data_IF_963920795875
#
_entry.id   IF_963920795875
#
_cell.length_a   1.000
_cell.length_b   1.000
_cell.length_c   1.000
_cell.angle_alpha   90.00
_cell.angle_beta   90.00
_cell.angle_gamma   90.00
#
_symmetry.space_group_name_H-M   'P 1'
#
loop_
_entity.id
_entity.type
_entity.pdbx_description
1 polymer ?
#
# COMPACT_ATOMS: atom_id res chain seq x y z
N UNK A 1 17.53 -8.87 52.92
CA UNK A 1 18.87 -7.84 53.25
C UNK A 1 19.15 -7.44 54.48
N UNK A 2 19.99 -7.31 55.10
CA UNK A 2 20.66 -6.44 56.23
C UNK A 2 20.94 -5.37 55.97
N UNK A 3 20.46 -4.47 56.21
CA UNK A 3 21.23 -2.87 55.64
C UNK A 3 21.11 -2.07 56.88
N UNK A 4 22.29 -1.00 56.91
CA UNK A 4 21.71 -0.09 58.36
C UNK A 4 22.55 1.02 57.20
N UNK A 5 22.34 2.28 57.92
CA UNK A 5 22.06 3.82 57.41
C UNK A 5 22.86 4.39 58.31
N UNK A 6 23.82 5.30 57.67
CA UNK A 6 24.72 6.12 58.49
C UNK A 6 24.74 7.49 57.90
N UNK A 7 24.78 8.21 58.99
CA UNK A 7 24.90 9.68 58.40
C UNK A 7 25.89 10.70 58.46
N UNK A 8 26.71 10.94 57.64
CA UNK A 8 27.77 11.36 57.43
C UNK A 8 27.82 12.96 57.21
N UNK A 9 28.21 13.67 58.67
CA UNK A 9 27.67 15.37 57.93
C UNK A 9 29.10 15.96 56.89
N UNK A 10 29.02 17.43 56.61
CA UNK A 10 29.26 17.88 55.54
C UNK A 10 31.03 17.80 56.27
N UNK A 11 31.91 17.11 55.29
CA UNK A 11 33.41 17.47 55.64
C UNK A 11 33.84 18.96 55.84
N UNK A 12 33.37 19.69 54.90
CA UNK A 12 33.66 21.05 54.15
C UNK A 12 33.18 21.72 55.18
N UNK A 13 31.82 21.65 55.81
CA UNK A 13 31.09 22.91 56.42
C UNK A 13 31.52 22.43 58.04
N UNK A 14 31.56 20.78 58.10
CA UNK A 14 31.62 20.57 59.28
C UNK A 14 32.54 19.31 59.90
N UNK A 15 33.69 19.81 59.46
CA UNK A 15 34.76 18.85 60.12
C UNK A 15 34.80 18.25 61.64
N UNK A 16 34.81 18.64 62.35
CA UNK A 16 34.60 18.23 63.51
C UNK A 16 33.58 17.45 63.70
N UNK A 17 32.31 17.53 63.54
CA UNK A 17 30.91 16.82 63.56
C UNK A 17 31.09 15.59 62.68
N UNK A 18 31.69 15.46 61.47
CA UNK A 18 32.13 14.42 60.97
C UNK A 18 33.39 13.70 61.38
N UNK A 19 34.66 14.08 62.09
CA UNK A 19 35.02 12.87 62.86
C UNK A 19 34.69 12.61 63.49
N UNK A 20 34.07 13.33 64.89
CA UNK A 20 33.10 12.64 65.44
C UNK A 20 31.91 11.28 65.27
N UNK A 21 31.32 11.48 64.36
CA UNK A 21 30.49 10.90 63.34
C UNK A 21 31.67 9.62 63.04
N UNK A 22 32.29 9.72 62.12
CA UNK A 22 33.47 8.61 61.72
C UNK A 22 33.62 7.69 62.76
N UNK A 23 34.28 8.22 64.13
CA UNK A 23 34.88 7.35 65.43
C UNK A 23 33.42 6.78 66.15
N UNK A 24 32.10 7.44 65.57
CA UNK A 24 31.15 6.16 66.44
C UNK A 24 30.63 5.26 65.60
N UNK A 25 31.32 5.80 64.08
CA UNK A 25 31.01 4.35 63.09
C UNK A 25 32.17 3.46 63.45
N UNK A 26 33.02 4.20 63.73
CA UNK A 26 34.22 2.80 63.78
C UNK A 26 34.27 2.28 65.13
N UNK A 27 33.67 2.78 66.04
CA UNK A 27 33.57 1.59 67.58
C UNK A 27 32.20 1.37 67.11
N UNK A 28 31.77 0.93 66.35
CA UNK A 28 30.75 -0.14 65.62
C UNK A 28 31.24 -1.34 65.38
N UNK A 29 32.35 -0.75 64.62
CA UNK A 29 33.23 -1.93 63.48
C UNK A 29 34.19 -2.69 64.74
N UNK A 30 34.46 -1.98 66.25
CA UNK A 30 35.32 -2.44 67.19
C UNK A 30 34.82 -3.31 68.03
N UNK A 31 33.70 -2.90 69.33
CA UNK A 31 32.96 -3.18 70.36
C UNK A 31 31.92 -3.70 70.11
N UNK A 32 33.00 -5.70 69.93
CA UNK A 32 31.89 -6.45 69.63
C UNK A 32 30.96 -6.46 71.06
N UNK A 33 30.80 -5.69 72.14
CA UNK A 33 30.12 -5.89 72.93
C UNK A 33 28.90 -4.52 73.04
N UNK A 34 29.15 -3.72 72.01
CA UNK A 34 28.02 -2.69 71.51
C UNK A 34 26.68 -3.58 70.77
N UNK A 35 25.53 -2.82 71.20
CA UNK A 35 24.39 -3.66 70.56
C UNK A 35 24.29 -3.23 68.90
N UNK A 36 25.10 -2.10 68.59
CA UNK A 36 25.25 -2.10 67.51
C UNK A 36 26.48 -2.28 66.15
N UNK A 37 27.20 -3.41 67.38
CA UNK A 37 28.07 -4.11 66.61
C UNK A 37 28.02 -4.62 65.18
N UNK A 38 28.37 -4.10 64.29
CA UNK A 38 28.24 -4.59 62.90
C UNK A 38 28.59 -6.06 62.18
N UNK A 39 29.21 -6.48 62.91
CA UNK A 39 29.71 -8.13 62.51
C UNK A 39 28.88 -9.06 62.88
N UNK A 40 28.40 -9.54 62.03
CA UNK A 40 27.21 -10.47 62.63
C UNK A 40 27.47 -12.00 61.83
N UNK A 41 27.66 -13.38 63.00
CA UNK A 41 28.46 -14.31 61.78
C UNK A 41 27.96 -14.80 60.95
N UNK A 42 26.67 -14.29 60.22
CA UNK A 42 25.96 -14.52 59.03
C UNK A 42 26.43 -13.80 58.31
N UNK A 43 27.44 -12.73 58.40
CA UNK A 43 28.18 -12.11 56.99
C UNK A 43 29.61 -12.92 56.53
N UNK A 44 29.81 -13.85 57.60
CA UNK A 44 31.10 -14.41 57.61
C UNK A 44 31.22 -15.59 56.02
N UNK A 45 31.54 -15.66 55.18
CA UNK A 45 31.82 -16.33 54.34
C UNK A 45 32.57 -17.75 54.96
N UNK A 46 32.15 -18.50 54.34
CA UNK A 46 32.95 -19.44 55.01
C UNK A 46 33.68 -20.20 54.06
N UNK A 47 35.11 -18.86 54.60
CA UNK A 47 36.55 -19.37 53.99
C UNK A 47 37.72 -18.92 54.56
N UNK A 48 38.52 -19.87 55.02
CA UNK A 48 39.10 -19.73 55.78
C UNK A 48 40.51 -18.67 55.44
N UNK A 49 40.89 -17.89 56.09
CA UNK A 49 42.12 -16.32 55.85
C UNK A 49 43.36 -17.29 55.06
N UNK A 50 43.74 -18.03 54.96
CA UNK A 50 44.88 -18.81 54.08
C UNK A 50 44.55 -18.77 52.53
N UNK A 51 43.11 -19.15 52.54
CA UNK A 51 42.26 -19.10 51.25
C UNK A 51 41.57 -18.33 50.52
N UNK A 52 41.30 -16.90 51.27
CA UNK A 52 40.60 -15.54 50.99
C UNK A 52 40.78 -15.01 49.72
N UNK A 53 42.32 -15.37 49.48
CA UNK A 53 42.92 -14.41 48.29
C UNK A 53 42.89 -15.89 46.54
N UNK A 54 43.00 -16.99 47.12
CA UNK A 54 42.16 -18.24 45.87
C UNK A 54 40.77 -18.08 45.74
N UNK A 55 39.65 -18.35 46.59
CA UNK A 55 38.64 -17.56 46.36
C UNK A 55 38.02 -16.34 45.31
N UNK A 56 38.58 -15.54 46.41
CA UNK A 56 38.33 -14.04 45.71
C UNK A 56 39.04 -14.35 44.77
N UNK A 57 40.16 -14.55 43.72
CA UNK A 57 40.30 -14.87 42.39
C UNK A 57 39.35 -15.75 41.93
N UNK A 58 39.00 -16.54 42.40
CA UNK A 58 38.20 -18.08 41.74
C UNK A 58 36.67 -16.94 41.39
N UNK A 59 36.44 -16.07 42.13
CA UNK A 59 35.20 -15.50 42.11
C UNK A 59 34.79 -14.53 40.88
N UNK A 60 36.39 -13.67 41.18
CA UNK A 60 36.51 -12.49 39.92
C UNK A 60 36.69 -12.82 38.70
N UNK A 61 37.14 -14.35 38.62
CA UNK A 61 37.16 -14.82 37.23
C UNK A 61 36.01 -15.40 36.44
N UNK A 62 35.05 -15.90 37.91
CA UNK A 62 34.15 -16.14 37.11
C UNK A 62 32.69 -15.04 37.10
N UNK A 63 32.70 -13.80 37.44
CA UNK A 63 32.68 -12.46 37.40
C UNK A 63 32.91 -12.13 36.10
N UNK A 64 33.99 -12.13 35.51
CA UNK A 64 34.63 -11.84 34.47
C UNK A 64 34.09 -13.02 33.07
N UNK A 65 33.95 -13.84 33.17
CA UNK A 65 33.91 -14.59 32.33
C UNK A 65 32.11 -14.95 31.91
N UNK A 66 31.29 -14.74 33.24
CA UNK A 66 29.89 -15.05 33.04
C UNK A 66 29.00 -13.74 32.85
N UNK A 67 30.37 -12.46 32.91
CA UNK A 67 29.41 -11.11 33.28
C UNK A 67 28.60 -10.88 32.16
N UNK A 68 28.50 -11.23 31.10
CA UNK A 68 26.93 -10.67 30.14
C UNK A 68 25.61 -11.98 30.60
N UNK A 69 26.06 -13.05 31.43
CA UNK A 69 24.72 -13.16 32.49
C UNK A 69 24.46 -12.87 33.17
N UNK A 70 25.32 -12.63 34.19
CA UNK A 70 25.13 -11.49 35.23
C UNK A 70 24.74 -10.43 35.42
N UNK A 71 25.01 -9.35 34.18
CA UNK A 71 24.46 -8.09 34.05
C UNK A 71 23.14 -8.20 33.57
N UNK A 72 23.09 -9.43 32.82
CA UNK A 72 21.17 -9.64 32.22
C UNK A 72 20.39 -9.80 33.64
N UNK A 73 20.81 -11.08 34.51
CA UNK A 73 20.09 -11.43 35.43
C UNK A 73 19.79 -10.41 36.39
N UNK A 74 20.50 -9.88 37.26
CA UNK A 74 20.71 -8.86 38.10
C UNK A 74 20.72 -7.35 37.86
N UNK A 75 21.09 -6.87 36.95
CA UNK A 75 21.06 -5.60 36.54
C UNK A 75 20.36 -4.81 35.25
N UNK A 76 19.71 -5.77 35.13
CA UNK A 76 18.36 -5.79 33.64
C UNK A 76 19.90 -5.00 32.24
N UNK A 77 20.64 -5.10 32.44
CA UNK A 77 21.38 -4.26 31.56
C UNK A 77 22.06 -3.87 30.36
N UNK A 78 21.56 -5.44 29.88
CA UNK A 78 21.69 -6.07 28.32
C UNK A 78 20.73 -6.39 27.83
N UNK A 79 20.33 -5.73 26.80
CA UNK A 79 18.83 -5.78 25.89
C UNK A 79 18.81 -7.14 24.94
N UNK A 80 20.09 -7.68 24.53
CA UNK A 80 20.26 -8.94 24.25
C UNK A 80 19.98 -10.12 25.42
N UNK A 81 19.41 -10.89 24.97
CA UNK A 81 19.89 -11.99 25.89
C UNK A 81 21.00 -12.93 25.59
N UNK A 82 21.68 -13.47 27.02
CA UNK A 82 22.37 -14.75 26.78
C UNK A 82 22.76 -15.56 25.95
N UNK A 83 23.56 -16.07 25.36
CA UNK A 83 23.23 -17.66 24.65
C UNK A 83 23.04 -18.41 25.35
N UNK A 84 22.00 -19.15 25.40
CA UNK A 84 21.47 -20.19 26.31
C UNK A 84 22.31 -21.08 26.14
N UNK A 85 23.55 -21.65 25.61
CA UNK A 85 25.04 -22.63 26.76
C UNK A 85 25.89 -21.70 27.65
N UNK A 86 25.88 -20.37 27.36
CA UNK A 86 26.59 -19.30 28.70
C UNK A 86 25.59 -19.59 30.05
N UNK A 87 24.30 -19.51 29.55
CA UNK A 87 23.54 -19.47 30.89
C UNK A 87 23.53 -20.70 31.25
N UNK A 88 23.71 -21.74 30.66
CA UNK A 88 23.66 -23.36 31.01
C UNK A 88 25.33 -23.43 31.85
N UNK A 89 26.52 -23.25 31.44
CA UNK A 89 27.42 -22.88 32.18
C UNK A 89 28.13 -22.05 33.06
N UNK A 90 26.78 -21.15 33.23
CA UNK A 90 27.17 -20.02 34.40
C UNK A 90 26.06 -21.12 35.35
N UNK A 91 25.20 -21.64 34.90
CA UNK A 91 24.41 -22.44 36.18
C UNK A 91 25.53 -23.35 37.05
N UNK A 92 25.88 -24.11 35.91
CA UNK A 92 27.13 -25.19 36.65
C UNK A 92 28.30 -24.46 37.06
N UNK A 93 28.83 -23.57 36.63
CA UNK A 93 29.69 -22.70 37.43
C UNK A 93 29.35 -21.82 38.85
N UNK A 94 28.80 -21.84 38.92
CA UNK A 94 27.30 -20.69 39.96
C UNK A 94 27.29 -21.55 41.22
N UNK A 95 27.27 -23.14 41.05
CA UNK A 95 27.21 -24.06 42.23
C UNK A 95 28.90 -24.61 42.43
N UNK A 96 29.77 -24.28 41.27
CA UNK A 96 31.29 -24.59 41.57
C UNK A 96 32.04 -23.41 42.21
N UNK A 97 31.12 -22.75 42.30
CA UNK A 97 31.86 -21.62 42.97
C UNK A 97 32.18 -21.62 44.82
N UNK A 98 31.33 -22.67 45.22
CA UNK A 98 31.63 -23.39 46.42
C UNK A 98 32.87 -24.93 45.46
N UNK A 99 33.25 -24.77 45.71
CA UNK A 99 34.28 -26.06 45.16
C UNK A 99 33.50 -27.58 46.38
N UNK A 100 32.41 -28.49 45.13
CA UNK A 100 31.96 -29.37 46.46
C UNK A 100 33.09 -30.31 47.08
N UNK A 101 34.34 -30.29 47.01
CA UNK A 101 34.81 -31.07 47.89
C UNK A 101 36.06 -29.82 49.35
N UNK A 102 36.00 -28.75 48.71
CA UNK A 102 36.42 -27.96 49.68
C UNK A 102 35.19 -27.64 50.43
N UNK A 103 33.67 -27.44 50.20
CA UNK A 103 32.95 -27.17 50.68
C UNK A 103 32.89 -27.73 51.89
N UNK A 104 32.73 -29.66 51.90
CA UNK A 104 32.62 -30.19 53.24
C UNK A 104 34.15 -30.49 53.94
N UNK A 105 34.99 -30.22 53.52
CA UNK A 105 36.16 -29.71 54.47
C UNK A 105 35.96 -28.37 55.04
N UNK A 106 35.62 -27.19 54.49
CA UNK A 106 35.28 -26.35 55.14
C UNK A 106 33.84 -26.60 56.31
N UNK A 107 32.98 -26.99 55.86
CA UNK A 107 31.69 -27.36 56.51
C UNK A 107 32.35 -27.55 58.05
N UNK A 108 32.72 -28.80 57.69
CA UNK A 108 33.64 -30.12 58.85
C UNK A 108 34.70 -28.90 59.79
N UNK A 109 35.32 -28.06 59.14
CA UNK A 109 36.24 -27.11 60.42
C UNK A 109 35.26 -26.08 60.81
N UNK A 110 34.07 -25.85 60.32
CA UNK A 110 33.19 -24.94 60.78
C UNK A 110 32.31 -25.35 61.85
N UNK A 111 31.68 -26.29 61.83
CA UNK A 111 30.81 -27.48 62.96
C UNK A 111 31.97 -27.67 63.78
N UNK A 112 33.57 -27.63 63.82
CA UNK A 112 34.27 -28.08 65.07
C UNK A 112 34.51 -26.62 65.58
N UNK A 113 34.10 -25.58 64.95
CA UNK A 113 34.82 -24.65 65.52
C UNK A 113 33.50 -23.99 66.65
N UNK A 114 32.07 -24.48 65.92
CA UNK A 114 31.16 -23.74 66.80
C UNK A 114 30.87 -25.24 67.71
N UNK A 115 31.10 -26.20 67.46
CA UNK A 115 31.27 -27.37 68.31
C UNK A 115 32.02 -26.85 69.58
N UNK A 116 33.22 -26.47 69.65
CA UNK A 116 34.29 -25.99 70.47
C UNK A 116 33.61 -24.42 71.13
N UNK A 117 33.05 -23.57 70.12
CA UNK A 117 32.89 -22.41 70.71
C UNK A 117 31.49 -22.63 71.89
N UNK A 118 30.26 -23.65 71.99
CA UNK A 118 29.20 -23.91 72.38
C UNK A 118 29.67 -25.07 73.40
N UNK A 119 30.48 -25.60 73.56
CA UNK A 119 31.43 -26.71 74.12
C UNK A 119 31.79 -25.61 75.43
N UNK A 120 33.13 -24.71 75.41
CA UNK A 120 33.82 -23.72 75.77
C UNK A 120 32.67 -23.02 76.90
N UNK A 121 31.42 -22.40 76.13
CA UNK A 121 30.12 -21.99 76.48
C UNK A 121 29.46 -22.56 77.21
N UNK A 122 29.12 -23.79 77.86
CA UNK A 122 28.79 -24.89 78.49
C UNK A 122 29.71 -25.36 79.52
N UNK A 123 31.25 -24.97 79.39
CA UNK A 123 31.71 -25.12 80.28
C UNK A 123 31.94 -24.46 81.65
N UNK A 124 32.28 -23.13 80.81
CA UNK A 124 31.93 -21.76 81.76
C UNK A 124 30.30 -21.99 82.56
N UNK A 125 29.67 -21.84 81.68
CA UNK A 125 27.48 -22.45 82.28
C UNK A 125 27.67 -23.40 83.95
N UNK A 126 28.55 -24.47 83.88
CA UNK A 126 28.37 -25.54 84.44
C UNK A 126 29.54 -25.08 85.63
N UNK A 127 30.47 -24.79 85.63
CA UNK A 127 31.44 -24.57 86.85
C UNK A 127 30.67 -23.79 88.16
N UNK A 128 29.44 -23.03 88.17
CA UNK A 128 28.85 -22.80 89.62
C UNK A 128 28.41 -23.81 90.31
N UNK A 129 27.42 -25.08 88.54
CA UNK A 129 26.97 -26.34 89.44
C UNK A 129 28.06 -27.18 90.12
N UNK A 130 29.20 -27.35 89.55
CA UNK A 130 30.61 -28.14 89.52
C UNK A 130 31.07 -28.07 90.79
N UNK A 131 31.26 -26.58 90.91
CA UNK A 131 31.71 -26.11 92.85
C UNK A 131 30.67 -26.23 93.61
N UNK A 132 29.32 -26.14 93.38
CA UNK A 132 28.23 -26.70 94.18
C UNK A 132 28.31 -28.24 94.61
N UNK A 133 28.56 -29.32 94.00
CA UNK A 133 28.61 -30.88 93.46
C UNK A 133 30.15 -30.84 94.48
N UNK A 134 30.86 -30.25 93.83
CA UNK A 134 32.13 -30.65 95.13
C UNK A 134 32.06 -30.01 96.45
N UNK A 135 31.66 -28.99 96.82
CA UNK A 135 31.35 -28.87 98.06
C UNK A 135 30.03 -29.57 98.85
N UNK A 136 29.48 -29.71 98.58
CA UNK A 136 27.58 -30.48 99.06
C UNK A 136 27.52 -31.85 98.43
N UNK A 137 27.83 -32.58 97.61
CA UNK A 137 27.66 -33.32 96.69
C UNK A 137 26.52 -33.62 95.69
N UNK A 138 26.13 -34.91 95.67
CA UNK A 138 25.13 -34.90 93.73
C UNK A 138 23.77 -34.96 94.64
N UNK A 139 22.96 -33.82 94.43
CA UNK A 139 21.77 -33.76 94.71
C UNK A 139 20.87 -33.65 93.47
N UNK A 140 19.56 -34.49 93.28
CA UNK A 140 18.70 -34.26 92.15
C UNK A 140 18.79 -32.72 91.27
N UNK A 141 18.24 -31.62 92.22
CA UNK A 141 18.21 -30.38 91.67
C UNK A 141 19.66 -30.24 90.95
N UNK A 142 20.78 -30.70 91.21
CA UNK A 142 22.21 -30.06 90.46
C UNK A 142 22.00 -31.52 89.33
N UNK A 143 21.63 -32.20 88.87
CA UNK A 143 21.74 -33.16 87.96
C UNK A 143 20.51 -32.19 86.71
N UNK A 144 19.35 -31.53 87.27
CA UNK A 144 18.36 -31.42 86.44
C UNK A 144 19.04 -30.09 85.96
N UNK A 145 20.29 -28.78 86.97
CA UNK A 145 21.07 -27.80 86.18
C UNK A 145 21.84 -28.09 85.18
N UNK A 146 22.48 -29.40 85.26
CA UNK A 146 23.19 -29.49 84.17
C UNK A 146 22.30 -30.07 82.76
N UNK A 147 21.68 -30.88 83.18
CA UNK A 147 20.66 -31.74 81.92
C UNK A 147 19.91 -29.78 81.38
N UNK A 148 19.80 -29.12 82.24
CA UNK A 148 19.52 -27.64 81.20
C UNK A 148 20.51 -26.97 80.34
N UNK A 149 21.94 -26.92 81.24
CA UNK A 149 22.88 -26.25 80.13
C UNK A 149 23.04 -27.20 79.58
N UNK A 150 22.74 -28.68 79.10
CA UNK A 150 23.06 -29.09 77.76
C UNK A 150 22.28 -28.60 76.99
N UNK A 151 20.97 -28.60 77.38
CA UNK A 151 19.64 -28.00 76.41
C UNK A 151 19.87 -26.69 75.89
N UNK A 152 20.34 -26.02 76.70
CA UNK A 152 20.85 -24.58 75.90
C UNK A 152 21.94 -24.37 75.37
N UNK A 153 23.17 -25.19 75.26
CA UNK A 153 23.94 -25.56 74.08
C UNK A 153 23.61 -26.25 73.15
N UNK A 154 22.83 -27.33 73.14
CA UNK A 154 22.23 -27.86 71.78
C UNK A 154 21.15 -26.83 71.32
N UNK A 155 20.70 -26.14 71.82
CA UNK A 155 19.80 -24.86 71.35
C UNK A 155 20.87 -23.98 70.77
N UNK A 156 21.87 -23.54 71.35
CA UNK A 156 22.85 -22.60 70.45
C UNK A 156 23.27 -22.95 69.19
N UNK A 157 24.20 -24.24 69.30
CA UNK A 157 24.56 -25.42 68.47
C UNK A 157 24.08 -25.07 67.09
N UNK A 158 22.50 -25.33 67.12
CA UNK A 158 21.31 -25.54 66.28
C UNK A 158 21.18 -24.34 65.84
N UNK A 159 20.69 -23.14 66.62
CA UNK A 159 20.89 -21.41 66.19
C UNK A 159 21.70 -21.31 65.15
N UNK A 160 23.04 -21.51 65.72
CA UNK A 160 24.47 -21.26 64.73
C UNK A 160 24.78 -22.44 63.59
N UNK A 161 24.27 -23.50 63.30
CA UNK A 161 24.44 -23.77 62.00
C UNK A 161 23.16 -24.30 61.34
N UNK A 162 21.92 -23.05 61.52
CA UNK A 162 20.75 -23.43 60.91
C UNK A 162 20.53 -23.29 59.77
N UNK A 163 21.23 -22.86 59.17
CA UNK A 163 21.66 -22.21 57.12
C UNK A 163 22.73 -23.09 56.93
N UNK A 164 22.70 -24.80 57.57
CA UNK A 164 24.51 -25.18 57.01
C UNK A 164 23.72 -27.01 57.21
N UNK A 165 22.79 -26.97 57.23
CA UNK A 165 22.00 -28.81 57.65
C UNK A 165 22.54 -29.31 56.44
N UNK A 166 23.71 -29.83 56.84
CA UNK A 166 23.90 -30.87 55.53
C UNK A 166 24.55 -32.23 55.75
N UNK A 167 24.90 -33.11 55.13
CA UNK A 167 25.49 -34.67 55.55
C UNK A 167 25.68 -34.66 56.83
N UNK A 168 26.62 -33.73 57.57
CA UNK A 168 27.52 -34.08 58.75
C UNK A 168 26.70 -33.37 59.68
N UNK A 169 25.76 -32.60 59.65
CA UNK A 169 24.82 -32.29 60.56
C UNK A 169 24.71 -32.99 61.68
N UNK A 170 23.87 -34.14 61.66
CA UNK A 170 23.62 -34.96 62.83
C UNK A 170 24.65 -35.59 63.67
N UNK A 171 25.59 -36.20 62.82
CA UNK A 171 27.27 -36.59 63.39
C UNK A 171 27.76 -35.32 64.12
N UNK A 172 28.04 -34.05 63.55
CA UNK A 172 28.45 -33.05 64.63
C UNK A 172 27.64 -32.89 65.91
N UNK A 173 26.29 -32.90 65.65
CA UNK A 173 25.70 -32.51 66.93
C UNK A 173 25.60 -33.51 68.12
N UNK A 174 25.70 -34.86 67.40
CA UNK A 174 25.85 -35.99 68.53
C UNK A 174 27.31 -35.86 69.00
N UNK A 175 28.21 -35.48 68.34
CA UNK A 175 29.21 -35.39 68.53
C UNK A 175 29.42 -34.41 70.03
N UNK A 176 28.78 -33.46 69.48
CA UNK A 176 28.93 -32.19 70.94
C UNK A 176 27.62 -32.68 72.05
N UNK A 177 26.98 -33.30 71.79
CA UNK A 177 26.10 -34.23 72.59
C UNK A 177 26.83 -35.24 73.79
N UNK A 178 27.55 -36.05 73.46
CA UNK A 178 28.61 -36.84 73.99
C UNK A 178 29.35 -36.36 74.12
N UNK A 179 29.92 -34.94 73.93
CA UNK A 179 30.90 -34.23 74.88
C UNK A 179 30.41 -33.98 76.34
N UNK A 180 29.56 -33.25 76.07
CA UNK A 180 28.23 -32.57 76.73
C UNK A 180 28.01 -34.03 78.00
N UNK A 181 27.86 -34.79 77.42
CA UNK A 181 27.09 -36.29 78.32
C UNK A 181 28.52 -36.36 79.39
N UNK A 182 29.52 -36.71 78.70
CA UNK A 182 30.67 -37.37 79.08
C UNK A 182 30.93 -36.48 80.54
N UNK A 183 31.27 -35.14 79.97
CA UNK A 183 31.53 -34.45 81.07
C UNK A 183 30.48 -34.45 82.20
N UNK A 184 29.21 -34.51 81.85
CA UNK A 184 28.48 -34.65 82.98
C UNK A 184 28.58 -35.94 83.80
N UNK A 185 28.81 -37.02 83.12
CA UNK A 185 28.92 -38.42 83.94
C UNK A 185 30.20 -38.27 84.60
N UNK A 186 31.28 -37.49 84.08
CA UNK A 186 32.56 -37.44 85.14
C UNK A 186 32.01 -36.87 86.13
N UNK A 187 31.52 -36.00 86.32
CA UNK A 187 30.75 -35.26 87.31
C UNK A 187 29.96 -35.86 88.50
N UNK A 188 29.15 -36.71 87.97
CA UNK A 188 28.18 -37.47 88.47
C UNK A 188 29.06 -38.92 89.05
N UNK A 189 30.44 -39.86 88.33
CA UNK A 189 31.06 -40.74 88.67
C UNK A 189 32.27 -40.88 89.29
N UNK A 190 32.28 -39.02 90.52
CA UNK A 190 33.42 -38.91 90.95
C UNK A 190 32.68 -38.77 92.06
N UNK A 191 31.90 -39.17 92.73
CA UNK A 191 30.86 -38.68 93.59
C UNK A 191 30.14 -39.55 94.52
N UNK A 192 29.69 -40.73 94.12
CA UNK A 192 29.16 -42.25 94.45
C UNK A 192 28.27 -42.97 93.86
N UNK A 193 27.74 -44.11 94.28
CA UNK A 193 27.01 -44.84 93.34
C UNK A 193 25.89 -44.77 93.12
N UNK A 194 25.02 -43.90 94.22
CA UNK A 194 23.50 -44.58 94.60
C UNK A 194 22.41 -43.55 94.21
N UNK A 195 22.52 -43.43 92.78
CA UNK A 195 21.71 -42.50 92.11
C UNK A 195 21.24 -43.02 90.95
N UNK A 196 22.32 -44.33 90.25
CA UNK A 196 22.05 -45.37 88.72
C UNK A 196 20.38 -45.20 88.77
N UNK A 197 19.88 -45.77 89.69
CA UNK A 197 18.12 -46.69 89.47
C UNK A 197 17.28 -45.23 88.66
N UNK A 198 17.68 -44.12 89.02
CA UNK A 198 16.24 -42.90 88.70
C UNK A 198 17.00 -43.18 87.10
N UNK A 199 18.59 -42.53 86.92
CA UNK A 199 19.01 -42.42 85.69
C UNK A 199 18.39 -43.40 84.79
N UNK A 200 18.37 -44.85 85.26
CA UNK A 200 18.42 -46.18 84.60
C UNK A 200 17.03 -46.00 84.04
N UNK A 201 15.66 -46.05 84.81
CA UNK A 201 15.14 -45.48 84.07
C UNK A 201 14.47 -44.70 83.35
N UNK A 202 15.18 -43.10 83.66
CA UNK A 202 14.67 -42.02 82.56
C UNK A 202 15.38 -42.77 81.01
N UNK A 203 16.69 -43.42 81.29
CA UNK A 203 17.45 -43.79 79.80
C UNK A 203 16.66 -44.53 79.11
N UNK A 204 15.70 -45.68 80.20
CA UNK A 204 14.89 -46.54 79.25
C UNK A 204 13.66 -46.02 79.14
N UNK A 205 13.04 -44.92 79.32
CA UNK A 205 11.73 -44.31 79.35
C UNK A 205 12.12 -43.45 77.73
N UNK A 206 13.65 -42.82 77.82
CA UNK A 206 14.13 -42.05 76.55
C UNK A 206 14.33 -42.69 75.11
N UNK A 207 15.20 -44.11 75.44
CA UNK A 207 15.14 -44.92 74.65
C UNK A 207 13.81 -45.51 73.75
N UNK A 208 12.58 -45.70 74.67
CA UNK A 208 11.35 -46.23 74.13
C UNK A 208 10.89 -44.85 73.71
N UNK A 209 10.54 -43.92 73.60
CA UNK A 209 10.77 -42.79 73.26
C UNK A 209 11.14 -42.75 71.41
N UNK A 210 12.66 -42.65 71.57
CA UNK A 210 13.24 -42.53 70.17
C UNK A 210 12.84 -43.90 69.85
N UNK A 211 12.43 -44.57 70.04
CA UNK A 211 12.14 -46.29 69.03
C UNK A 211 10.59 -45.51 68.64
N UNK A 212 9.72 -45.27 68.94
CA UNK A 212 8.51 -44.42 68.47
C UNK A 212 8.78 -43.45 67.64
N UNK A 213 9.72 -42.55 68.11
CA UNK A 213 9.85 -41.03 67.30
C UNK A 213 10.21 -42.39 66.06
N UNK A 214 11.97 -42.84 65.83
CA UNK A 214 11.95 -43.65 64.66
C UNK A 214 11.30 -43.96 63.88
N UNK A 215 10.00 -44.84 64.51
CA UNK A 215 8.63 -45.67 63.86
C UNK A 215 8.02 -44.39 63.00
N UNK A 216 7.53 -43.80 63.81
CA UNK A 216 7.00 -42.61 62.87
C UNK A 216 7.64 -41.60 61.89
N UNK A 217 9.13 -41.56 62.26
CA UNK A 217 9.59 -41.05 61.01
C UNK A 217 9.91 -41.81 59.59
N UNK A 218 10.36 -43.29 59.90
CA UNK A 218 10.27 -44.16 59.11
C UNK A 218 8.42 -44.23 58.25
N UNK A 219 7.61 -44.35 58.81
CA UNK A 219 6.62 -44.03 58.16
C UNK A 219 6.46 -43.00 57.51
N UNK A 220 6.37 -41.66 58.16
CA UNK A 220 6.60 -39.97 56.92
C UNK A 220 7.29 -40.43 56.17
N UNK A 221 8.14 -40.82 56.15
CA UNK A 221 9.15 -41.32 54.79
C UNK A 221 8.69 -41.76 53.68
N UNK A 222 8.01 -43.25 53.89
CA UNK A 222 7.39 -44.23 53.03
C UNK A 222 6.37 -43.54 52.11
N UNK A 223 5.50 -42.51 53.29
CA UNK A 223 4.48 -41.66 52.92
C UNK A 223 4.48 -40.16 51.95
N UNK A 224 5.68 -39.88 52.27
CA UNK A 224 6.39 -39.01 51.44
C UNK A 224 6.76 -39.32 50.17
N UNK A 225 7.56 -40.43 50.18
CA UNK A 225 8.19 -41.06 48.92
C UNK A 225 6.85 -41.96 47.94
N UNK A 226 5.46 -42.34 48.65
CA UNK A 226 4.52 -42.36 47.81
C UNK A 226 3.96 -41.34 47.49
N UNK A 227 3.89 -40.17 48.09
CA UNK A 227 2.89 -38.90 47.48
C UNK A 227 4.05 -37.98 46.20
N UNK A 228 5.13 -38.59 46.33
CA UNK A 228 6.38 -37.53 45.45
C UNK A 228 6.39 -38.75 44.12
N UNK A 229 6.01 -40.05 44.11
CA UNK A 229 5.99 -40.80 42.78
C UNK A 229 4.38 -40.69 42.57
N UNK A 230 3.57 -40.42 43.10
CA UNK A 230 1.95 -40.26 42.76
C UNK A 230 2.21 -38.68 41.99
N UNK A 231 2.62 -37.77 42.73
CA UNK A 231 3.05 -36.19 41.91
C UNK A 231 3.59 -36.73 40.74
N UNK A 232 5.02 -37.38 40.40
CA UNK A 232 5.56 -37.32 39.62
C UNK A 232 4.59 -37.96 38.07
N UNK A 233 3.99 -38.86 38.54
CA UNK A 233 2.88 -39.63 37.95
C UNK A 233 2.14 -38.24 36.99
N UNK A 234 1.79 -37.44 37.77
CA UNK A 234 0.80 -36.58 37.35
C UNK A 234 1.41 -35.71 36.51
N UNK A 235 2.86 -35.00 37.15
CA UNK A 235 3.45 -34.39 36.17
C UNK A 235 3.52 -35.14 34.34
N UNK A 236 4.33 -36.20 34.81
CA UNK A 236 4.27 -36.92 33.75
C UNK A 236 3.17 -36.76 32.86
N UNK A 237 1.87 -37.13 32.91
CA UNK A 237 0.45 -37.11 32.39
C UNK A 237 0.23 -35.69 31.95
N UNK A 238 0.15 -34.66 33.04
CA UNK A 238 0.20 -33.20 32.51
C UNK A 238 1.22 -33.17 31.04
N UNK A 239 2.17 -33.16 31.45
CA UNK A 239 3.38 -32.86 30.14
C UNK A 239 2.27 -33.65 28.71
N UNK A 240 2.29 -34.97 29.06
CA UNK A 240 2.24 -35.89 27.75
C UNK A 240 0.66 -34.87 26.86
N UNK A 241 -0.02 -34.17 27.49
CA UNK A 241 -1.34 -33.24 27.28
C UNK A 241 -1.24 -32.28 26.88
N UNK A 242 0.32 -31.86 27.64
CA UNK A 242 0.46 -30.00 26.83
C UNK A 242 1.22 -30.36 25.43
N UNK A 243 2.49 -31.39 25.48
CA UNK A 243 2.94 -31.97 24.32
C UNK A 243 1.86 -31.70 22.94
N UNK A 244 0.87 -32.87 23.33
CA UNK A 244 -0.36 -33.09 22.42
C UNK A 244 -1.37 -31.84 22.17
N UNK A 245 -1.44 -31.10 22.84
CA UNK A 245 -2.30 -29.50 22.60
C UNK A 245 -0.78 -28.14 22.08
N UNK A 246 0.41 -28.41 22.05
CA UNK A 246 1.55 -27.86 21.80
C UNK A 246 1.33 -27.92 20.09
N UNK A 247 1.73 -29.03 19.65
CA UNK A 247 0.88 -30.09 18.31
C UNK A 247 0.04 -29.68 17.51
N UNK A 248 -1.07 -29.49 18.15
CA UNK A 248 -2.40 -29.02 17.84
C UNK A 248 -2.14 -27.39 17.45
N UNK A 249 -1.72 -26.85 18.20
CA UNK A 249 -1.33 -25.15 17.87
C UNK A 249 -0.07 -25.02 16.83
N UNK A 250 0.74 -25.80 16.67
CA UNK A 250 1.79 -25.52 15.26
C UNK A 250 0.93 -26.41 14.05
N UNK A 251 -0.14 -27.23 14.47
CA UNK A 251 -0.56 -27.06 13.32
C UNK A 251 -1.76 -26.30 12.88
N UNK A 252 -2.44 -26.09 14.00
CA UNK A 252 -3.30 -24.87 13.49
C UNK A 252 -2.70 -23.04 12.53
N UNK A 253 -1.70 -22.85 13.74
CA UNK A 253 -0.63 -21.74 12.73
C UNK A 253 -0.32 -22.10 11.69
N UNK A 254 0.30 -23.27 11.23
CA UNK A 254 0.31 -23.78 9.50
C UNK A 254 -0.95 -23.69 8.70
N UNK A 255 -1.96 -24.14 9.28
CA UNK A 255 -2.87 -23.94 8.10
C UNK A 255 -3.95 -22.67 8.48
N UNK A 256 -3.50 -21.56 9.39
CA UNK A 256 -3.63 -20.37 9.20
C UNK A 256 -2.54 -19.23 8.23
N UNK A 257 -1.20 -19.79 8.67
CA UNK A 257 -0.46 -19.37 7.32
C UNK A 257 -0.48 -19.58 5.88
N UNK A 258 -1.00 -20.89 5.45
CA UNK A 258 -1.85 -21.04 4.55
C UNK A 258 -2.41 -20.12 3.66
N UNK A 259 -4.11 -20.35 4.75
CA UNK A 259 -5.03 -19.64 3.96
C UNK A 259 -4.99 -18.35 4.25
N UNK A 260 -3.60 -17.53 4.70
CA UNK A 260 -3.28 -15.93 4.30
C UNK A 260 -2.45 -16.24 3.50
N UNK A 261 -1.45 -16.90 3.00
CA UNK A 261 -1.25 -17.22 1.36
C UNK A 261 -2.58 -17.14 0.42
N UNK A 262 -3.35 -17.97 0.64
CA UNK A 262 -4.90 -18.09 -0.14
C UNK A 262 -5.08 -16.71 -0.88
N UNK A 263 -5.55 -15.86 0.86
CA UNK A 263 -6.21 -14.58 1.01
C UNK A 263 -5.32 -13.30 0.12
N UNK A 264 -4.04 -13.74 0.25
CA UNK A 264 -3.21 -12.76 -0.56
C UNK A 264 -3.38 -13.13 -2.25
N UNK A 265 -3.02 -14.40 -2.17
CA UNK A 265 -3.33 -14.38 -3.68
C UNK A 265 -4.64 -14.31 -4.68
N UNK A 266 -5.86 -14.28 -3.99
CA UNK A 266 -7.00 -13.25 -4.10
C UNK A 266 -7.07 -12.14 -4.22
N UNK A 267 -6.55 -11.46 -3.54
CA UNK A 267 -6.41 -10.12 -3.04
C UNK A 267 -6.20 -9.56 -4.48
N UNK A 268 -4.89 -10.06 -5.25
CA UNK A 268 -3.60 -9.51 -5.98
C UNK A 268 -4.77 -10.10 -7.13
N UNK A 269 -5.34 -11.42 -8.05
CA UNK A 269 -6.41 -11.54 -8.39
C UNK A 269 -7.92 -10.45 -8.32
N UNK A 270 -8.08 -9.92 -7.33
CA UNK A 270 -8.81 -8.63 -7.51
C UNK A 270 -8.23 -7.88 -8.03
N UNK A 271 -7.40 -7.05 -7.87
CA UNK A 271 -6.29 -6.03 -8.06
C UNK A 271 -6.53 -5.78 -9.60
N UNK A 272 -6.28 -7.29 -9.99
CA UNK A 272 -5.95 -7.45 -11.71
C UNK A 272 -7.23 -7.42 -12.25
N UNK A 273 -8.31 -8.10 -11.81
CA UNK A 273 -9.60 -7.90 -12.40
C UNK A 273 -10.65 -6.21 -12.81
N UNK A 274 -9.90 -5.25 -11.34
CA UNK A 274 -10.32 -4.25 -11.37
C UNK A 274 -10.01 -3.81 -12.13
N UNK A 275 -8.23 -3.49 -12.33
CA UNK A 275 -7.61 -2.69 -13.50
C UNK A 275 -8.52 -3.06 -14.77
N UNK A 276 -8.58 -4.45 -14.70
CA UNK A 276 -8.64 -4.87 -16.51
C UNK A 276 -10.57 -4.47 -16.87
N UNK A 277 -11.28 -3.99 -15.66
CA UNK A 277 -12.41 -3.69 -15.66
C UNK A 277 -12.44 -2.45 -16.10
N UNK A 278 -11.58 -1.55 -15.32
CA UNK A 278 -11.25 0.11 -15.48
C UNK A 278 -10.71 0.52 -17.13
N UNK A 279 -10.32 -0.16 -17.59
CA UNK A 279 -9.96 -0.57 -19.23
C UNK A 279 -10.86 -0.95 -20.22
N UNK A 280 -11.47 -1.32 -19.67
CA UNK A 280 -12.97 -1.85 -20.29
C UNK A 280 -13.59 -0.94 -20.37
N UNK A 281 -14.25 -0.16 -19.18
CA UNK A 281 -15.57 0.87 -19.01
C UNK A 281 -14.37 2.25 -19.85
N UNK A 282 -13.55 2.40 -19.67
CA UNK A 282 -12.21 3.30 -20.82
C UNK A 282 -12.46 2.92 -22.22
N UNK A 283 -12.73 2.15 -22.57
CA UNK A 283 -13.06 1.50 -23.90
C UNK A 283 -14.33 1.74 -24.58
N UNK A 284 -15.44 1.48 -23.78
CA UNK A 284 -16.43 1.97 -23.60
C UNK A 284 -17.32 3.14 -23.74
N UNK A 285 -16.35 3.54 -23.16
CA UNK A 285 -16.47 4.98 -23.31
C UNK A 285 -16.13 5.68 -24.78
N UNK A 286 -15.22 5.55 -25.23
CA UNK A 286 -14.10 6.17 -26.44
C UNK A 286 -15.66 5.37 -27.35
N UNK A 287 -15.76 4.05 -27.88
CA UNK A 287 -16.74 3.22 -29.07
C UNK A 287 -17.82 4.13 -28.68
N UNK A 288 -18.21 4.57 -27.06
CA UNK A 288 -19.49 5.52 -27.42
C UNK A 288 -19.44 7.33 -27.97
N UNK A 289 -18.53 7.70 -27.61
CA UNK A 289 -18.01 8.72 -28.37
C UNK A 289 -17.83 9.04 -30.03
N UNK A 290 -17.10 8.03 -30.45
CA UNK A 290 -17.06 7.74 -31.81
C UNK A 290 -18.01 6.86 -32.25
N UNK A 291 -18.90 6.71 -31.88
CA UNK A 291 -20.95 6.27 -32.46
C UNK A 291 -21.24 7.67 -32.18
N UNK A 292 -21.74 8.55 -31.39
CA UNK A 292 -22.08 10.06 -31.11
C UNK A 292 -21.53 10.93 -32.67
N UNK A 293 -20.28 10.61 -32.57
CA UNK A 293 -20.03 11.37 -33.82
C UNK A 293 -20.14 10.83 -35.30
N UNK A 294 -20.17 9.55 -34.63
CA UNK A 294 -20.81 9.16 -36.53
C UNK A 294 -22.26 8.98 -36.72
N UNK A 295 -23.05 9.38 -35.77
CA UNK A 295 -24.49 9.74 -36.18
C UNK A 295 -24.92 11.51 -36.57
N UNK A 296 -23.90 12.14 -35.93
CA UNK A 296 -23.88 13.49 -36.33
C UNK A 296 -23.18 13.65 -37.75
N UNK A 297 -22.42 12.82 -38.17
CA UNK A 297 -22.17 12.95 -39.48
C UNK A 297 -23.33 12.20 -40.66
N UNK A 298 -23.55 10.99 -39.81
CA UNK A 298 -24.98 10.82 -40.98
C UNK A 298 -26.03 11.16 -40.76
N UNK A 299 -26.27 12.81 -39.97
CA UNK A 299 -27.28 13.47 -39.87
C UNK A 299 -26.81 14.36 -40.73
N UNK A 300 -25.53 14.48 -40.79
CA UNK A 300 -25.06 16.20 -41.75
C UNK A 300 -25.33 15.29 -43.44
N UNK A 301 -24.82 14.44 -43.87
CA UNK A 301 -24.77 13.48 -44.80
C UNK A 301 -26.39 13.39 -45.82
N UNK A 302 -27.47 13.18 -44.82
CA UNK A 302 -28.71 12.98 -45.23
C UNK A 302 -29.12 14.32 -45.33
N UNK A 303 -28.90 15.66 -44.67
CA UNK A 303 -29.03 16.74 -44.62
C UNK A 303 -28.66 17.40 -46.25
N UNK A 304 -27.42 17.25 -46.20
CA UNK A 304 -26.43 17.56 -47.72
C UNK A 304 -27.71 16.67 -48.88
N UNK A 305 -28.03 14.98 -48.51
CA UNK A 305 -28.42 14.97 -49.64
C UNK A 305 -29.78 15.11 -50.32
N UNK A 306 -30.69 15.56 -49.19
CA UNK A 306 -31.74 16.51 -48.92
C UNK A 306 -31.66 17.58 -50.34
N UNK A 307 -30.95 18.25 -49.87
CA UNK A 307 -30.55 19.75 -50.52
C UNK A 307 -29.95 19.50 -52.22
N UNK A 308 -29.21 18.09 -52.22
CA UNK A 308 -28.72 17.90 -54.01
C UNK A 308 -30.29 17.30 -54.56
N UNK A 309 -31.04 16.91 -53.87
CA UNK A 309 -32.34 16.49 -54.15
C UNK A 309 -33.49 17.35 -54.68
N UNK A 310 -33.26 18.90 -53.96
CA UNK A 310 -33.69 19.72 -54.13
C UNK A 310 -33.50 20.63 -55.41
N UNK A 311 -31.76 20.55 -55.29
CA UNK A 311 -31.31 21.35 -56.66
C UNK A 311 -31.68 20.14 -58.14
N UNK A 312 -31.65 19.18 -57.63
CA UNK A 312 -32.14 17.75 -59.14
C UNK A 312 -33.06 18.38 -59.57
N UNK A 313 -34.15 18.54 -58.83
CA UNK A 313 -35.81 19.00 -58.90
C UNK A 313 -35.57 20.56 -59.40
N UNK A 314 -35.12 21.40 -58.63
CA UNK A 314 -34.97 22.29 -59.69
C UNK A 314 -34.45 22.36 -60.59
N UNK A 315 -33.68 21.62 -61.28
CA UNK A 315 -32.73 21.56 -62.86
C UNK A 315 -33.98 20.59 -63.55
N UNK A 316 -34.30 20.08 -62.86
CA UNK A 316 -35.72 19.42 -63.47
C UNK A 316 -36.56 20.29 -64.09
N UNK A 317 -37.00 21.19 -63.29
CA UNK A 317 -37.84 22.14 -63.36
C UNK A 317 -37.80 22.76 -65.03
N UNK A 318 -36.13 23.50 -64.88
CA UNK A 318 -35.87 24.52 -65.49
C UNK A 318 -35.77 23.79 -66.94
N UNK A 319 -34.90 22.17 -67.13
CA UNK A 319 -35.39 21.48 -68.54
C UNK A 319 -36.39 21.53 -68.89
N UNK A 320 -37.50 20.97 -68.33
CA UNK A 320 -38.53 21.00 -68.57
C UNK A 320 -39.19 22.84 -69.52
N UNK A 321 -39.22 23.60 -68.96
CA UNK A 321 -39.34 24.72 -69.29
C UNK A 321 -38.35 24.97 -70.50
N UNK A 322 -37.05 24.78 -70.19
CA UNK A 322 -36.19 24.82 -71.80
C UNK A 322 -37.07 24.12 -73.19
N UNK A 323 -37.38 22.71 -72.77
CA UNK A 323 -38.15 21.94 -73.80
C UNK A 323 -39.14 22.04 -74.53
N UNK A 324 -40.33 23.16 -73.34
CA UNK A 324 -41.24 24.09 -73.84
C UNK A 324 -41.11 25.34 -74.72
N UNK A 325 -39.99 26.05 -74.67
CA UNK A 325 -39.30 26.93 -75.50
C UNK A 325 -38.81 26.56 -76.65
N UNK A 326 -38.19 25.08 -76.64
CA UNK A 326 -37.11 24.61 -77.90
C UNK A 326 -38.72 24.34 -78.71
N UNK A 327 -39.66 23.76 -78.30
CA UNK A 327 -40.93 23.66 -78.83
C UNK A 327 -41.75 24.79 -79.30
N UNK A 328 -41.86 26.01 -78.65
CA UNK A 328 -42.33 27.21 -79.33
C UNK A 328 -41.62 27.65 -80.34
N UNK A 329 -40.38 27.84 -80.13
CA UNK A 329 -39.62 28.14 -81.14
C UNK A 329 -39.14 27.29 -82.08
N UNK A 330 -39.95 25.96 -82.21
CA UNK A 330 -39.35 25.09 -83.24
C UNK A 330 -40.90 25.28 -84.14
N UNK A 331 -42.00 26.00 -83.32
CA UNK A 331 -43.94 25.91 -84.02
C UNK A 331 -43.57 27.72 -85.03
N UNK A 332 -42.81 28.11 -84.47
CA UNK A 332 -42.72 29.60 -84.56
C UNK A 332 -41.54 29.88 -86.44
N UNK A 333 -40.76 29.07 -85.92
CA UNK A 333 -40.16 28.99 -87.14
C UNK A 333 -40.54 27.98 -88.70
N UNK A 334 -41.28 27.16 -88.33
CA UNK A 334 -42.20 26.60 -88.92
C UNK A 334 -43.45 27.61 -89.80
N UNK A 335 -44.17 28.88 -89.18
CA UNK A 335 -45.02 29.60 -89.17
C UNK A 335 -44.18 30.50 -90.11
N UNK A 336 -43.02 30.69 -90.09
CA UNK A 336 -42.43 31.83 -90.48
C UNK A 336 -41.96 30.94 -91.78
N UNK A 337 -41.51 30.28 -91.71
CA UNK A 337 -40.97 29.38 -93.14
C UNK A 337 -42.33 29.25 -94.21
N UNK A 338 -43.47 29.14 -93.27
CA UNK A 338 -44.65 29.05 -94.48
C UNK A 338 -45.27 30.15 -95.31
N UNK A 339 -44.78 31.59 -94.40
CA UNK A 339 -45.21 32.95 -94.83
C UNK A 339 -43.93 33.23 -95.70
N UNK A 340 -43.34 32.88 -95.56
CA UNK A 340 -41.89 32.99 -96.69
C UNK A 340 -42.24 32.12 -98.26
N UNK A 341 -42.88 30.90 -98.02
CA UNK A 341 -43.37 30.23 -99.47
C UNK A 341 -44.53 30.98 -99.89
N UNK A 342 -45.00 31.51 -98.76
CA UNK A 342 -46.66 32.30 -98.86
C UNK A 342 -46.18 33.75 -100.12
N UNK A 343 -44.89 33.68 -99.40
CA UNK A 343 -44.60 35.36 -99.93
C UNK A 343 -43.29 35.02 -101.67
N UNK A 344 -42.84 34.37 -101.60
CA UNK A 344 -42.16 33.57 -102.56
C UNK A 344 -43.20 32.97 -103.80
N UNK A 345 -44.36 32.68 -103.61
CA UNK A 345 -45.75 32.36 -104.69
C UNK A 345 -46.31 33.70 -104.66
N UNK A 346 -46.56 34.68 -104.24
CA UNK A 346 -46.85 35.74 -104.72
C UNK A 346 -46.15 36.61 -105.46
N UNK A 347 -44.84 36.62 -104.67
CA UNK A 347 -43.76 37.39 -105.62
C UNK A 347 -43.43 36.42 -107.34
N UNK A 348 -43.88 35.65 -107.65
CA UNK A 348 -43.66 34.77 -108.86
C UNK A 348 -45.06 35.69 -109.91
N UNK A 349 -45.91 34.78 -109.09
CA UNK A 349 -47.38 35.45 -109.40
C UNK A 349 -47.27 37.23 -109.91
N UNK A 350 -46.34 37.88 -109.38
CA UNK A 350 -46.07 39.45 -109.75
C UNK A 350 -45.15 39.08 -110.44
N UNK A 351 -44.11 38.68 -111.02
CA UNK A 351 -42.78 38.23 -111.93
C UNK A 351 -43.69 38.26 -113.57
N UNK A 352 -44.93 37.00 -113.35
CA UNK A 352 -45.96 36.47 -114.23
C UNK A 352 -46.61 38.06 -115.13
N UNK A 353 -47.46 38.86 -113.88
CA UNK A 353 -48.02 39.99 -114.17
C UNK A 353 -47.01 40.95 -114.89
N UNK A 354 -45.62 41.61 -114.44
CA UNK A 354 -44.72 42.29 -114.94
C UNK A 354 -44.61 41.43 -115.75
N UNK A 355 -44.37 40.12 -116.48
CA UNK A 355 -43.99 39.77 -117.69
C UNK A 355 -44.77 40.02 -118.83
N UNK A 356 -46.50 39.90 -118.61
CA UNK A 356 -47.33 39.97 -119.37
C UNK A 356 -47.42 41.78 -119.79
N UNK A 357 -47.29 42.44 -118.94
CA UNK A 357 -47.14 44.33 -119.03
C UNK A 357 -46.21 44.34 -119.70
N UNK A 358 -44.84 43.82 -119.86
CA UNK A 358 -43.50 43.98 -120.32
C UNK A 358 -44.44 43.83 -122.37
N UNK A 359 -44.61 42.29 -122.04
CA UNK A 359 -45.34 42.37 -123.54
C UNK A 359 -46.56 43.14 -124.46
N UNK A 360 -47.02 43.40 -123.09
CA UNK A 360 -48.82 44.45 -123.45
C UNK A 360 -47.72 45.98 -123.88
N UNK A 361 -46.71 46.68 -123.11
CA UNK A 361 -45.75 47.14 -123.23
C UNK A 361 -45.26 47.30 -124.89
N UNK A 362 -44.47 46.35 -125.42
CA UNK A 362 -43.79 46.14 -126.16
C UNK A 362 -44.91 45.65 -127.80
N UNK A 363 -46.04 45.08 -127.34
CA UNK A 363 -47.45 45.90 -128.43
C UNK A 363 -47.83 46.89 -128.90
N UNK A 364 -47.85 47.83 -127.43
CA UNK A 364 -47.89 48.96 -127.83
C UNK A 364 -47.17 49.75 -128.38
N UNK A 365 -45.95 49.52 -128.08
CA UNK A 365 -44.50 50.75 -129.05
C UNK A 365 -44.64 49.79 -130.47
N UNK A 366 -45.12 48.69 -130.74
CA UNK A 366 -44.98 48.62 -132.15
C UNK A 366 -46.29 49.19 -132.91
N UNK A 367 -47.14 48.94 -131.86
CA UNK A 367 -48.49 49.83 -132.65
C UNK A 367 -48.57 51.44 -132.94
N UNK A 368 -47.71 51.93 -131.96
CA UNK A 368 -46.97 53.41 -132.21
C UNK A 368 -46.18 53.32 -133.59
N UNK A 369 -44.88 52.54 -133.62
CA UNK A 369 -44.75 52.67 -134.92
C UNK A 369 -45.48 52.19 -136.47
N UNK A 370 -46.19 51.29 -135.91
CA UNK A 370 -47.02 51.32 -136.95
C UNK A 370 -48.34 52.48 -137.78
N UNK A 371 -48.60 53.34 -136.02
CA UNK A 371 -49.27 54.98 -136.49
C UNK A 371 -48.28 55.94 -136.62
N UNK A 372 -47.18 55.84 -136.14
CA UNK A 372 -45.83 57.41 -137.12
C UNK A 372 -45.34 56.91 -138.22
N UNK A 373 -45.87 55.36 -138.62
CA UNK A 373 -45.43 54.91 -140.45
C UNK A 373 -47.04 55.56 -140.92
N UNK A 374 -48.24 55.11 -140.66
CA UNK A 374 -49.36 55.39 -141.27
C UNK A 374 -49.53 57.19 -141.06
N UNK A 375 -48.86 58.06 -139.95
CA UNK A 375 -49.36 59.28 -139.83
C UNK A 375 -47.75 60.22 -140.91
N UNK A 376 -46.26 58.90 -141.71
CA UNK A 376 -45.47 59.33 -142.33
C UNK A 376 -45.92 59.32 -143.78
N UNK A 377 -47.23 58.61 -143.89
CA UNK A 377 -47.80 58.18 -144.80
C UNK A 377 -48.78 58.82 -145.52
N UNK A 378 -49.13 59.28 -144.24
CA UNK A 378 -50.46 60.60 -144.59
C UNK A 378 -49.82 62.12 -145.29
N UNK A 379 -49.04 62.01 -144.17
CA UNK A 379 -47.96 63.68 -144.28
C UNK A 379 -47.19 63.09 -145.97
N UNK A 380 -47.05 62.50 -146.45
CA UNK A 380 -46.46 62.16 -148.25
C UNK A 380 -47.71 62.46 -148.88
N UNK A 381 -48.51 61.94 -148.42
CA UNK A 381 -50.18 61.99 -149.45
C UNK A 381 -50.85 63.60 -149.75
N UNK A 382 -50.02 64.53 -148.40
CA UNK A 382 -50.61 65.89 -147.68
C UNK A 382 -49.71 66.33 -148.80
N UNK A 383 -48.35 65.95 -148.80
CA UNK A 383 -47.30 66.59 -150.39
C UNK A 383 -47.69 66.53 -151.01
N UNK A 384 -48.16 65.05 -151.92
CA UNK A 384 -48.51 65.57 -153.18
C UNK A 384 -50.07 66.29 -153.52
N UNK A 385 -50.38 66.20 -152.16
CA UNK A 385 -51.81 67.22 -152.27
C UNK A 385 -51.40 68.27 -152.50
N UNK A 386 -50.29 68.89 -151.40
CA UNK A 386 -49.62 70.42 -151.54
C UNK A 386 -49.14 70.69 -153.17
N UNK A 387 -48.45 69.78 -153.27
CA UNK A 387 -47.71 69.56 -155.00
C UNK A 387 -48.90 70.03 -155.86
N UNK A 388 -49.55 69.04 -155.92
CA UNK A 388 -51.06 69.31 -157.05
C UNK A 388 -51.62 70.41 -156.91
N UNK A 389 -52.16 71.09 -155.79
CA UNK A 389 -52.08 72.25 -155.09
C UNK A 389 -51.70 73.35 -155.61
N UNK A 390 -50.14 73.34 -155.72
CA UNK A 390 -49.12 74.04 -156.40
C UNK A 390 -49.58 74.67 -158.10
N UNK A 391 -49.49 72.84 -158.40
CA UNK A 391 -49.57 72.70 -159.70
C UNK A 391 -50.92 73.45 -159.85
N UNK A 392 -52.04 72.90 -159.80
CA UNK A 392 -53.63 73.77 -159.99
C UNK A 392 -53.29 75.12 -159.64
N UNK A 393 -52.74 76.07 -158.56
CA UNK A 393 -52.18 77.08 -158.29
C UNK A 393 -51.79 77.87 -159.75
N UNK A 394 -50.79 76.75 -160.51
CA UNK A 394 -49.46 77.65 -161.28
C UNK A 394 -50.70 77.43 -162.52
N UNK A 395 -51.63 76.52 -162.63
CA UNK A 395 -52.36 76.04 -164.12
C UNK A 395 -53.68 77.58 -163.78
N UNK A 396 -53.84 77.88 -162.68
CA UNK A 396 -55.09 78.84 -162.26
C UNK A 396 -53.86 80.35 -162.66
N UNK A 397 -52.93 80.81 -161.75
CA UNK A 397 -52.35 81.71 -162.49
C UNK A 397 -51.57 81.69 -164.32
N UNK A 398 -51.65 80.58 -164.64
CA UNK A 398 -51.44 80.87 -166.37
C UNK A 398 -52.87 81.23 -166.51
N UNK A 399 -54.25 80.49 -166.45
CA UNK A 399 -55.43 81.04 -166.91
C UNK A 399 -55.53 82.43 -166.58
N UNK A 400 -55.01 82.67 -165.28
CA UNK A 400 -55.02 84.35 -165.00
C UNK A 400 -54.25 84.96 -165.76
N UNK A 401 -52.92 84.51 -166.30
CA UNK A 401 -52.12 85.77 -167.37
C UNK A 401 -52.79 85.23 -168.87
N UNK A 402 -53.78 84.27 -169.13
CA UNK A 402 -54.17 84.09 -170.69
C UNK A 402 -55.60 85.01 -169.96
N UNK A 403 -56.14 85.20 -168.78
CA UNK A 403 -57.20 86.16 -169.17
C UNK A 403 -56.73 87.65 -169.10
N UNK A 404 -55.87 87.70 -168.51
CA UNK A 404 -54.80 89.40 -168.14
C UNK A 404 -54.18 89.65 -169.40
N UNK A 405 -53.92 88.51 -170.35
CA UNK A 405 -53.77 88.85 -171.93
C UNK A 405 -55.17 88.78 -172.70
N UNK A 406 -56.07 88.66 -172.43
CA UNK A 406 -57.54 88.95 -172.93
C UNK A 406 -58.19 89.86 -172.46
N UNK A 407 -57.77 90.69 -171.09
CA UNK A 407 -57.97 92.13 -170.87
C UNK A 407 -56.99 92.92 -171.28
N UNK A 408 -55.80 92.83 -171.64
CA UNK A 408 -54.63 93.79 -171.86
C UNK A 408 -54.76 93.95 -173.32
N UNK A 409 -55.36 92.98 -174.66
CA UNK A 409 -55.65 93.55 -175.43
C UNK A 409 -56.89 93.48 -176.26
N UNK A 410 -57.65 93.97 -175.57
CA UNK A 410 -58.60 94.86 -174.80
C UNK A 410 -59.12 96.16 -175.03
N UNK A 411 -57.09 96.32 -174.88
CA UNK A 411 -57.33 98.18 -174.60
C UNK A 411 -56.45 98.49 -175.02
N UNK A 412 -56.43 98.23 -176.99
CA UNK A 412 -55.92 99.00 -177.90
C UNK A 412 -56.62 98.37 -179.02
N UNK A 413 -57.99 99.37 -179.55
CA UNK A 413 -58.78 98.36 -180.90
C UNK A 413 -59.78 98.34 -180.56
N UNK A 414 -60.68 99.31 -180.59
CA UNK A 414 -60.63 100.64 -180.98
C UNK A 414 -60.26 101.27 -182.12
N UNK A 415 -59.99 100.48 -182.70
CA UNK A 415 -59.25 99.94 -184.08
C UNK A 415 -60.11 98.53 -185.00
N UNK A 416 -60.92 98.64 -185.31
CA UNK A 416 -60.87 96.96 -186.02
C UNK A 416 -60.88 95.25 -185.53
N UNK A 417 -62.22 95.24 -185.04
CA UNK A 417 -63.25 94.72 -185.51
C UNK A 417 -63.00 93.47 -187.07
N UNK A 418 -63.46 92.51 -186.90
CA UNK A 418 -63.61 91.57 -188.11
C UNK A 418 -64.15 90.04 -187.39
N UNK A 419 -65.22 89.55 -187.86
CA UNK A 419 -65.76 87.94 -188.11
C UNK A 419 -65.83 87.77 -186.82
#
# INVERSE_FOLDING_TARGET
>A
MDYDIVTLPSKADASNEFDAAVNKLRERFINKNSPDYLFKPSYWKLVSSDKIASHLTSMQYAIQTHWSVIGHEAFDWSKTPPKFDAKGRYAIEKTCCFFKGQYTTHIDGFYNMVIQHVYNKFLEAIKPVQDDIYTKGVEDEYLKKLVKCRRTTMASFNAIVEHHQGDIYEAKRDKLRSKCNEKIKSLASEQTPWNATGLAIQLFADRTLQMQEKAIQERVQLEVERRIKEMELAAAQTKVELDAQRAKIHHLEAVIANNDAEISNYASMIGMLEVANSEKYEFIAALKATNSEKDETISALKAENNAKGKVIGELEAVNTVKDAIISALKAENGDKNRDVSILEAANSKKDEAISVLEIEAGAMDSLIDAHEKDAGELKAVISRQDTAINELLTIIRRQEIAISKHQATTGSQGTEMKA
#
